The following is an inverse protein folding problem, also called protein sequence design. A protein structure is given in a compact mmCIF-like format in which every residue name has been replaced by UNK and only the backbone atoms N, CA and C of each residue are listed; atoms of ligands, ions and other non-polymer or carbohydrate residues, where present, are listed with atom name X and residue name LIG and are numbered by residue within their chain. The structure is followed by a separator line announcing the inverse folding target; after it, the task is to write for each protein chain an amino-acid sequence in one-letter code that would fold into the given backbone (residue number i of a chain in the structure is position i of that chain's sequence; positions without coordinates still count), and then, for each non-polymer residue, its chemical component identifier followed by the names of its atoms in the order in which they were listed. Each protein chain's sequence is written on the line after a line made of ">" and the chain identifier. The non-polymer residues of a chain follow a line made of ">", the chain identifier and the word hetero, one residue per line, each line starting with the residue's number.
data_IF_094970901946
#
_entry.id   IF_094970901946
#
_cell.length_a   1.000
_cell.length_b   1.000
_cell.length_c   1.000
_cell.angle_alpha   90.00
_cell.angle_beta   90.00
_cell.angle_gamma   90.00
#
_symmetry.space_group_name_H-M   'P 1'
#
loop_
_entity.id
_entity.type
_entity.pdbx_description
1 polymer ?
#
# COMPACT_ATOMS: atom_id res chain seq x y z
N UNK A 1 -10.04 -2.76 14.01
CA UNK A 1 -9.25 -2.38 13.63
C UNK A 1 -8.67 -3.24 12.59
N UNK A 2 -7.57 -2.51 11.64
CA UNK A 2 -6.95 -2.97 10.69
C UNK A 2 -6.90 -4.38 9.87
N UNK A 3 -7.06 -5.32 10.91
CA UNK A 3 -6.53 -6.92 10.98
C UNK A 3 -7.82 -7.03 10.70
N UNK A 4 -8.89 -6.55 10.72
CA UNK A 4 -10.24 -7.37 10.75
C UNK A 4 -10.82 -6.91 9.26
N UNK A 5 -9.93 -6.58 8.44
CA UNK A 5 -10.32 -6.23 6.74
C UNK A 5 -9.53 -7.59 6.15
N UNK A 6 -8.90 -8.65 7.21
CA UNK A 6 -7.89 -9.98 6.54
C UNK A 6 -7.23 -9.35 5.03
N UNK A 7 -6.51 -8.71 5.49
CA UNK A 7 -5.64 -8.46 3.86
C UNK A 7 -4.25 -8.29 4.48
N UNK A 8 -3.33 -9.09 4.03
CA UNK A 8 -1.89 -9.34 3.99
C UNK A 8 -1.24 -8.50 4.61
N UNK A 9 -1.32 -7.30 4.21
CA UNK A 9 -0.16 -6.11 4.33
C UNK A 9 -1.26 -4.82 4.56
N UNK A 10 -0.42 -4.03 5.37
CA UNK A 10 -1.23 -2.49 5.64
C UNK A 10 0.35 -1.55 5.93
N UNK A 11 -0.15 -0.12 4.93
CA UNK A 11 0.68 0.98 4.98
C UNK A 11 -0.04 1.71 6.17
N UNK A 12 0.84 2.23 7.14
CA UNK A 12 0.55 3.34 8.46
C UNK A 12 0.61 4.51 7.87
N UNK A 13 0.13 5.28 8.15
CA UNK A 13 -0.28 6.58 7.98
C UNK A 13 0.84 7.82 9.09
N UNK A 14 1.49 7.95 9.53
CA UNK A 14 1.81 8.75 10.20
C UNK A 14 1.28 10.20 10.43
N UNK A 15 0.99 11.01 11.13
CA UNK A 15 -0.10 12.90 11.61
C UNK A 15 0.55 13.30 10.96
N UNK A 16 2.17 13.59 10.57
CA UNK A 16 3.38 14.62 9.95
C UNK A 16 3.31 13.85 8.72
N UNK A 17 3.25 13.21 8.28
CA UNK A 17 3.42 13.09 6.73
C UNK A 17 2.57 12.98 5.74
N UNK A 18 1.59 14.11 5.71
CA UNK A 18 1.05 14.17 5.15
C UNK A 18 0.05 15.33 4.85
N UNK A 19 -0.51 16.04 3.23
CA UNK A 19 -0.75 16.80 2.42
C UNK A 19 -2.30 17.09 2.63
N UNK A 20 -3.03 16.50 2.87
CA UNK A 20 -4.35 16.27 2.82
C UNK A 20 -5.24 16.00 1.50
N UNK A 21 -4.57 15.61 0.46
CA UNK A 21 -5.01 15.21 -0.93
C UNK A 21 -6.00 13.95 -1.12
N UNK A 22 -5.21 12.73 -0.09
CA UNK A 22 -6.12 11.67 -0.30
C UNK A 22 -7.86 11.74 0.46
N UNK A 23 -8.55 11.15 0.09
CA UNK A 23 -9.81 10.80 0.69
C UNK A 23 -10.00 10.76 2.19
N UNK A 24 -9.36 9.75 2.48
CA UNK A 24 -8.96 8.73 4.19
C UNK A 24 -8.36 10.06 4.92
N UNK A 25 -7.63 11.12 4.07
CA UNK A 25 -7.17 12.06 5.02
C UNK A 25 -7.86 13.47 5.03
N UNK A 26 -8.56 13.43 3.91
CA UNK A 26 -9.23 14.40 4.06
C UNK A 26 -10.50 14.73 4.95
N UNK A 27 -11.10 13.07 5.09
CA UNK A 27 -12.00 12.99 6.30
C UNK A 27 -11.27 12.81 7.89
N UNK A 28 -10.39 12.26 8.09
CA UNK A 28 -9.71 12.24 9.25
C UNK A 28 -8.95 13.38 9.85
N UNK A 29 -8.16 14.18 9.10
CA UNK A 29 -7.69 15.39 9.87
C UNK A 29 -8.11 15.83 10.21
N UNK A 30 -9.28 16.60 10.25
CA UNK A 30 -10.30 17.80 10.77
C UNK A 30 -10.61 16.93 12.15
N UNK A 31 -10.69 15.92 12.68
CA UNK A 31 -10.94 15.25 13.78
C UNK A 31 -9.94 15.41 14.46
N UNK A 32 -8.63 15.03 13.99
CA UNK A 32 -6.99 14.65 14.46
C UNK A 32 -6.72 16.03 15.09
N UNK A 33 -6.73 17.22 14.18
CA UNK A 33 -6.70 18.84 14.39
C UNK A 33 -7.44 19.19 15.72
N UNK A 34 -8.76 18.63 15.69
CA UNK A 34 -9.65 19.49 16.78
C UNK A 34 -9.58 18.41 18.03
N UNK A 35 -8.85 17.33 18.16
CA UNK A 35 -8.29 16.87 19.34
C UNK A 35 -7.06 17.49 19.81
N UNK A 36 -6.45 17.61 18.82
CA UNK A 36 -4.85 18.72 19.22
C UNK A 36 -5.14 20.42 20.16
N UNK A 37 -6.49 20.90 19.05
CA UNK A 37 -6.89 21.77 19.20
C UNK A 37 -7.26 21.85 20.88
N UNK A 38 -8.30 21.18 21.27
CA UNK A 38 -8.46 20.32 22.24
C UNK A 38 -7.68 20.39 23.61
N UNK A 39 -7.08 19.71 23.18
CA UNK A 39 -5.60 19.19 24.45
C UNK A 39 -4.83 20.50 24.60
N UNK A 40 -4.97 21.36 23.57
CA UNK A 40 -4.22 22.58 24.15
C UNK A 40 -4.75 23.35 24.71
N UNK A 41 -5.98 23.39 25.32
CA UNK A 41 -6.98 23.90 25.78
C UNK A 41 -7.31 23.63 27.27
N UNK A 42 -6.86 22.06 27.81
CA UNK A 42 -6.19 21.13 28.73
C UNK A 42 -7.57 20.26 29.15
N UNK A 43 -7.79 20.16 27.40
CA UNK A 43 -9.28 18.62 27.35
C UNK A 43 -8.93 17.85 26.42
N UNK A 44 -8.29 17.04 27.23
CA UNK A 44 -7.69 15.88 26.23
C UNK A 44 -9.22 14.64 25.97
N UNK A 45 -9.46 15.17 24.54
CA UNK A 45 -10.33 13.92 24.35
C UNK A 45 -10.37 13.07 22.87
N UNK A 46 -10.68 12.07 22.35
CA UNK A 46 -10.62 11.10 21.49
C UNK A 46 -11.27 11.04 21.33
N UNK A 47 -12.02 10.90 19.63
CA UNK A 47 -13.07 10.72 18.74
C UNK A 47 -12.90 9.07 18.28
N UNK A 48 -13.78 8.13 18.65
CA UNK A 48 -13.73 7.05 17.96
C UNK A 48 -14.52 6.96 16.07
N UNK A 49 -13.31 7.79 15.81
CA UNK A 49 -13.66 8.05 14.28
C UNK A 49 -12.38 6.59 13.69
N UNK A 50 -12.70 6.19 12.65
CA UNK A 50 -11.27 5.69 11.64
C UNK A 50 -11.70 5.91 10.14
N UNK A 51 -10.63 5.65 9.28
CA UNK A 51 -10.67 6.26 7.88
C UNK A 51 -10.03 4.94 7.53
N UNK A 52 -10.11 4.91 6.22
CA UNK A 52 -9.70 3.52 5.54
C UNK A 52 -9.48 3.14 4.01
N UNK A 53 -8.58 3.40 3.33
CA UNK A 53 -8.40 3.26 2.20
C UNK A 53 -8.16 1.16 1.71
N UNK A 54 -9.03 1.02 0.51
CA UNK A 54 -8.15 -0.51 0.53
C UNK A 54 -7.65 -0.53 -1.37
N UNK A 55 -7.38 -0.83 -1.35
CA UNK A 55 -6.11 -1.37 -2.06
C UNK A 55 -6.48 -3.02 -2.74
N UNK A 56 -7.58 -3.28 -3.66
CA UNK A 56 -7.93 -4.47 -3.87
C UNK A 56 -7.53 -4.51 -5.41
N UNK A 57 -6.11 -4.62 -5.59
CA UNK A 57 -5.82 -5.05 -7.08
C UNK A 57 -5.42 -4.14 -7.71
N UNK A 58 -5.17 -4.70 -9.04
CA UNK A 58 -4.42 -3.64 -10.22
C UNK A 58 -5.75 -2.73 -10.85
N UNK A 59 -5.16 -1.46 -11.35
CA UNK A 59 -5.91 -1.28 -12.11
C UNK A 59 -6.41 -1.24 -13.02
N UNK A 60 -7.87 -0.85 -14.19
CA UNK A 60 -8.42 -1.40 -15.02
C UNK A 60 -8.43 -2.51 -15.40
N UNK A 61 -8.35 -3.81 -14.40
CA UNK A 61 -8.53 -5.19 -14.67
C UNK A 61 -9.52 -5.27 -13.71
N UNK A 62 -10.41 -6.40 -13.91
CA UNK A 62 -11.80 -6.83 -12.54
C UNK A 62 -10.46 -8.41 -11.98
N UNK A 63 -10.29 -8.54 -11.17
CA UNK A 63 -10.02 -9.25 -10.60
C UNK A 63 -11.25 -10.08 -9.60
N UNK A 64 -11.84 -11.59 -9.73
CA UNK A 64 -12.90 -11.98 -9.00
C UNK A 64 -12.18 -12.57 -7.32
N UNK A 65 -11.17 -12.45 -7.60
CA UNK A 65 -10.17 -13.27 -5.99
C UNK A 65 -10.36 -12.19 -5.32
N UNK A 66 -10.02 -10.73 -5.81
CA UNK A 66 -9.71 -9.32 -4.98
C UNK A 66 -10.98 -8.79 -4.69
N UNK A 67 -11.79 -9.16 -5.65
CA UNK A 67 -13.44 -8.50 -5.22
C UNK A 67 -13.87 -9.39 -4.13
N UNK A 68 -13.55 -11.24 -3.96
CA UNK A 68 -14.14 -11.78 -3.52
C UNK A 68 -13.55 -11.35 -1.52
N UNK A 69 -12.06 -11.33 -1.88
CA UNK A 69 -11.50 -10.71 -0.36
C UNK A 69 -12.03 -9.72 0.12
N UNK A 70 -11.78 -8.69 -0.84
CA UNK A 70 -12.09 -6.78 -0.26
C UNK A 70 -13.44 -7.43 0.36
N UNK A 71 -14.88 -8.24 -0.05
CA UNK A 71 -15.54 -8.44 0.22
C UNK A 71 -15.99 -9.25 1.43
N UNK A 72 -15.51 -9.56 1.31
CA UNK A 72 -15.32 -10.99 3.14
C UNK A 72 -14.31 -10.09 3.63
N UNK A 73 -13.19 -8.90 3.66
CA UNK A 73 -12.64 -8.74 4.74
C UNK A 73 -14.11 -7.18 4.92
N UNK A 74 -14.64 -6.51 4.46
CA UNK A 74 -15.22 -5.45 4.66
C UNK A 74 -16.65 -5.70 5.79
N UNK A 75 -16.99 -7.22 4.92
CA UNK A 75 -18.07 -7.84 6.20
C UNK A 75 -17.46 -8.26 7.54
N UNK A 76 -16.22 -8.37 7.42
CA UNK A 76 -15.94 -9.17 8.79
C UNK A 76 -15.53 -7.77 9.61
N UNK A 77 -15.23 -6.75 9.02
CA UNK A 77 -14.34 -5.47 9.96
C UNK A 77 -16.35 -4.59 10.35
N UNK A 78 -16.83 -5.03 9.17
CA UNK A 78 -18.79 -4.16 9.73
C UNK A 78 -19.00 -5.03 10.78
N UNK A 79 -19.40 -6.47 10.85
CA UNK A 79 -19.52 -7.22 11.71
C UNK A 79 -18.70 -7.22 13.38
N UNK A 80 -17.56 -6.90 12.98
CA UNK A 80 -16.72 -6.73 14.72
C UNK A 80 -17.09 -5.19 14.88
N UNK A 81 -17.35 -3.93 14.29
CA UNK A 81 -17.73 -3.06 14.55
C UNK A 81 -19.03 -2.55 15.17
N UNK A 82 -19.75 -4.25 14.80
CA UNK A 82 -21.07 -4.48 15.18
C UNK A 82 -22.54 -3.71 14.70
N UNK A 83 -21.72 -2.95 13.19
CA UNK A 83 -22.75 -2.70 12.67
C UNK A 83 -23.11 -3.71 11.72
N UNK A 84 -23.07 -4.51 11.33
CA UNK A 84 -23.77 -5.93 10.58
C UNK A 84 -23.90 -7.26 11.53
N UNK A 85 -25.44 -7.67 11.15
CA UNK A 85 -25.31 -9.08 11.86
C UNK A 85 -25.67 -10.20 10.54
N UNK A 86 -24.54 -10.83 10.81
CA UNK A 86 -24.56 -11.97 9.47
C UNK A 86 -24.14 -13.25 10.31
N UNK A 87 -24.55 -14.26 10.16
CA UNK A 87 -24.24 -15.75 10.49
C UNK A 87 -23.03 -15.71 10.42
N UNK A 88 -21.94 -16.13 9.39
CA UNK A 88 -20.86 -16.46 9.58
C UNK A 88 -19.48 -15.72 9.86
N UNK A 89 -20.39 -13.97 10.55
CA UNK A 89 -19.53 -13.27 11.16
C UNK A 89 -19.39 -12.64 12.26
N UNK A 90 -19.10 -12.13 12.93
CA UNK A 90 -17.00 -12.11 12.92
C UNK A 90 -16.76 -13.06 12.64
N UNK A 91 -15.17 -13.25 11.83
CA UNK A 91 -14.27 -14.61 12.62
C UNK A 91 -14.04 -14.60 13.55
N UNK A 92 -14.11 -15.60 14.17
CA UNK A 92 -13.92 -16.00 15.95
C UNK A 92 -12.83 -15.96 16.30
N UNK A 93 -11.91 -16.25 15.09
CA UNK A 93 -10.14 -16.64 15.23
C UNK A 93 -9.53 -15.18 14.71
N UNK A 94 -9.61 -14.53 15.12
CA UNK A 94 -8.10 -13.45 15.13
C UNK A 94 -6.99 -13.58 15.30
N UNK A 95 -6.76 -14.51 15.54
CA UNK A 95 -4.90 -14.98 15.43
C UNK A 95 -4.43 -15.48 14.38
N UNK A 96 -5.64 -16.32 13.57
CA UNK A 96 -4.93 -16.24 12.11
C UNK A 96 -4.41 -15.51 11.29
N UNK A 97 -5.30 -14.42 11.31
CA UNK A 97 -5.01 -13.64 10.51
C UNK A 97 -3.68 -12.61 10.85
N UNK A 98 -2.42 -12.73 10.63
CA UNK A 98 -1.46 -11.91 10.91
C UNK A 98 -1.33 -10.55 9.58
N UNK A 99 -1.55 -9.25 9.97
CA UNK A 99 -1.36 -8.18 9.06
C UNK A 99 -0.05 -7.60 8.99
N UNK A 100 0.43 -7.72 7.55
CA UNK A 100 1.89 -7.35 8.44
C UNK A 100 2.27 -5.66 7.93
N UNK A 101 2.30 -4.94 8.97
CA UNK A 101 1.86 -3.31 8.84
C UNK A 101 3.45 -3.04 8.73
N UNK A 102 3.94 -1.79 8.32
CA UNK A 102 4.50 -0.96 7.79
C UNK A 102 4.71 0.27 7.73
N UNK A 103 5.63 1.77 8.02
CA UNK A 103 5.37 3.04 7.67
C UNK A 103 5.20 3.34 6.70
N UNK A 104 4.89 4.56 6.02
CA UNK A 104 5.42 5.10 4.67
C UNK A 104 6.93 5.33 4.34
N UNK A 105 7.64 5.79 5.66
CA UNK A 105 8.91 6.43 5.14
C UNK A 105 9.99 4.97 4.36
N UNK A 106 9.76 4.21 4.12
CA UNK A 106 11.26 3.03 3.69
C UNK A 106 10.12 2.24 2.08
N UNK A 107 9.85 3.76 1.23
CA UNK A 107 9.37 3.16 -0.10
C UNK A 107 10.67 4.10 -0.74
N UNK A 108 11.00 3.13 -1.77
CA UNK A 108 12.04 3.64 -2.44
C UNK A 108 11.22 3.07 -3.99
N UNK A 109 11.13 4.47 -4.69
CA UNK A 109 10.75 4.10 -6.04
C UNK A 109 11.54 4.16 -7.62
N UNK A 110 11.12 3.44 -8.33
CA UNK A 110 12.05 3.29 -9.28
C UNK A 110 11.11 3.80 -10.13
N UNK A 111 11.87 4.33 -11.25
CA UNK A 111 11.86 5.31 -12.68
C UNK A 111 12.89 4.56 -13.40
N UNK A 112 11.64 4.84 -14.76
CA UNK A 112 12.79 4.71 -16.36
C UNK A 112 13.78 5.43 -16.38
N UNK A 113 15.37 4.74 -16.47
CA UNK A 113 16.01 5.79 -17.14
C UNK A 113 16.15 6.22 -18.65
N UNK A 114 15.52 5.93 -19.58
CA UNK A 114 15.42 5.83 -20.83
C UNK A 114 13.47 6.01 -21.11
N UNK A 115 13.24 6.58 -22.20
CA UNK A 115 12.21 5.69 -22.93
C UNK A 115 12.57 4.17 -23.57
N UNK A 116 11.39 3.68 -23.52
CA UNK A 116 11.53 2.39 -23.90
C UNK A 116 10.35 1.40 -23.51
N UNK A 117 10.47 -0.24 -23.45
CA UNK A 117 9.42 -0.93 -23.32
C UNK A 117 9.77 -1.40 -22.06
N UNK A 118 9.09 -1.82 -21.37
CA UNK A 118 9.28 -2.69 -20.13
C UNK A 118 9.34 -3.90 -20.02
N UNK A 119 10.14 -4.95 -19.75
CA UNK A 119 9.93 -6.55 -19.69
C UNK A 119 10.46 -7.05 -18.62
N UNK A 120 10.33 -8.06 -18.24
CA UNK A 120 10.81 -9.08 -17.41
C UNK A 120 10.50 -7.99 -15.92
N UNK A 121 9.48 -7.45 -15.87
CA UNK A 121 9.47 -6.82 -14.47
C UNK A 121 8.65 -8.05 -13.41
N UNK A 122 8.69 -7.56 -12.29
CA UNK A 122 9.10 -8.39 -10.92
C UNK A 122 7.31 -7.99 -10.37
N UNK A 123 6.55 -9.27 -10.40
CA UNK A 123 5.25 -9.49 -9.99
C UNK A 123 5.46 -8.56 -8.48
N UNK A 124 4.06 -7.59 -8.75
CA UNK A 124 3.28 -7.35 -7.24
C UNK A 124 3.43 -8.26 -6.24
N UNK A 125 3.31 -8.41 -4.91
CA UNK A 125 3.63 -9.04 -4.16
C UNK A 125 4.82 -9.60 -4.34
N UNK A 126 6.12 -9.58 -4.74
CA UNK A 126 7.07 -10.40 -4.43
C UNK A 126 8.02 -9.90 -3.57
N UNK A 127 8.78 -10.85 -3.01
CA UNK A 127 10.11 -9.95 -2.00
C UNK A 127 11.13 -10.11 -3.06
N UNK A 128 11.99 -9.43 -3.05
CA UNK A 128 13.09 -8.77 -3.78
C UNK A 128 14.45 -8.65 -2.62
N UNK A 129 15.64 -9.10 -3.33
CA UNK A 129 16.93 -8.35 -2.33
C UNK A 129 17.96 -7.72 -3.25
N UNK A 130 18.45 -6.95 -2.58
CA UNK A 130 19.37 -6.01 -3.07
C UNK A 130 20.34 -6.64 -4.55
N UNK A 131 20.58 -6.08 -5.86
CA UNK A 131 20.94 -6.59 -6.66
C UNK A 131 20.25 -7.70 -7.92
N UNK A 132 19.10 -8.04 -7.07
CA UNK A 132 17.95 -8.38 -8.17
C UNK A 132 17.09 -7.57 -8.82
N UNK A 133 16.80 -8.25 -10.12
CA UNK A 133 15.99 -7.72 -11.47
C UNK A 133 14.87 -7.45 -10.84
N UNK A 134 14.74 -6.03 -10.97
CA UNK A 134 13.53 -5.68 -10.75
C UNK A 134 12.77 -5.32 -12.26
N UNK A 135 13.36 -5.22 -13.14
CA UNK A 135 12.12 -4.72 -14.54
C UNK A 135 13.81 -4.83 -15.61
N UNK A 136 13.47 -4.91 -17.07
CA UNK A 136 14.20 -4.79 -18.18
C UNK A 136 13.87 -3.38 -18.52
N UNK A 137 14.53 -2.45 -19.64
CA UNK A 137 14.22 -1.50 -19.96
C UNK A 137 14.79 -2.22 -21.97
N UNK A 138 14.21 -2.36 -22.57
CA UNK A 138 14.52 -2.20 -24.16
C UNK A 138 13.75 -0.89 -24.71
N UNK A 139 15.43 -0.09 -24.48
CA UNK A 139 15.36 1.16 -24.93
C UNK A 139 16.30 1.49 -26.38
N UNK A 140 15.52 2.27 -27.14
CA UNK A 140 15.76 2.62 -28.90
C UNK A 140 16.30 3.63 -29.13
N UNK A 141 17.18 4.15 -30.34
CA UNK A 141 17.87 5.03 -30.63
C UNK A 141 17.33 5.51 -32.00
N UNK A 142 17.84 6.40 -31.96
CA UNK A 142 17.19 7.09 -33.72
C UNK A 142 18.67 7.42 -34.54
N UNK A 143 19.70 6.29 -34.03
CA UNK A 143 21.21 6.36 -34.71
C UNK A 143 20.94 5.15 -35.60
N UNK A 144 19.74 4.42 -35.86
CA UNK A 144 19.57 3.02 -36.39
C UNK A 144 20.37 2.15 -35.85
N UNK A 145 21.15 2.20 -34.34
CA UNK A 145 21.77 0.72 -33.88
C UNK A 145 20.60 -0.36 -33.38
N UNK A 146 20.86 -1.04 -32.97
CA UNK A 146 20.22 -1.84 -32.74
C UNK A 146 19.77 -1.67 -31.11
N UNK A 147 18.70 -1.81 -30.35
CA UNK A 147 17.91 -1.70 -29.23
C UNK A 147 18.75 -2.51 -28.27
N UNK A 148 19.08 -1.24 -27.03
CA UNK A 148 19.62 -1.82 -26.25
C UNK A 148 19.11 -2.32 -24.88
N UNK A 149 19.01 -3.18 -24.05
CA UNK A 149 18.88 -3.51 -22.90
C UNK A 149 19.42 -3.36 -21.48
N UNK A 150 18.48 -2.46 -20.91
CA UNK A 150 19.21 -1.85 -19.59
C UNK A 150 17.90 -2.91 -18.59
N UNK A 151 19.20 -3.68 -17.89
CA UNK A 151 18.65 -4.52 -16.49
C UNK A 151 18.77 -2.75 -15.06
N UNK A 152 17.45 -3.18 -14.66
CA UNK A 152 17.21 -2.10 -13.67
C UNK A 152 17.13 -3.06 -12.71
N UNK A 153 17.73 -2.97 -11.07
CA UNK A 153 18.50 -3.73 -10.52
C UNK A 153 17.64 -2.97 -8.86
N UNK A 154 17.51 -4.32 -7.92
CA UNK A 154 16.95 -3.67 -6.29
C UNK A 154 18.42 -3.01 -5.77
N UNK A 155 18.02 -1.61 -5.42
CA UNK A 155 19.18 -1.17 -4.37
C UNK A 155 18.64 -1.23 -2.83
N UNK A 156 17.63 -1.78 -2.47
CA UNK A 156 17.37 -2.27 -1.17
C UNK A 156 16.50 -3.46 -1.27
N UNK A 157 16.54 -4.44 -0.17
CA UNK A 157 16.03 -5.35 -0.16
C UNK A 157 14.37 -5.00 0.40
N UNK A 158 12.89 -6.10 -0.07
CA UNK A 158 12.19 -5.65 0.16
C UNK A 158 10.60 -6.06 -0.72
N UNK A 159 9.45 -5.57 -0.17
CA UNK A 159 8.39 -6.12 -1.14
C UNK A 159 7.88 -5.19 -2.38
N UNK A 160 7.62 -5.46 -3.84
CA UNK A 160 6.79 -5.03 -4.49
C UNK A 160 5.75 -5.04 -4.43
N UNK A 161 5.21 -3.76 -3.71
CA UNK A 161 3.99 -3.00 -3.87
C UNK A 161 3.35 -2.50 -4.67
N UNK A 162 3.76 -1.76 -5.62
CA UNK A 162 2.97 -0.84 -6.32
C UNK A 162 3.79 -1.32 -7.95
N UNK A 163 2.93 -1.34 -8.88
CA UNK A 163 3.73 -1.61 -10.41
C UNK A 163 2.81 -0.75 -11.27
N UNK A 164 3.44 -0.15 -11.78
CA UNK A 164 2.57 0.48 -13.17
C UNK A 164 2.00 -0.43 -14.60
N UNK A 165 0.98 -0.33 -14.74
CA UNK A 165 0.41 -1.22 -15.65
C UNK A 165 1.20 -0.96 -17.08
N UNK A 166 1.59 0.20 -18.02
CA UNK A 166 1.95 0.77 -19.01
C UNK A 166 3.79 -0.43 -19.37
N UNK A 167 3.72 -1.11 -20.24
CA UNK A 167 4.64 -1.76 -20.89
C UNK A 167 5.76 -0.58 -22.13
N UNK A 168 5.03 0.68 -22.41
CA UNK A 168 5.63 1.54 -22.46
C UNK A 168 5.98 2.43 -21.55
N UNK A 169 7.31 3.31 -21.50
CA UNK A 169 7.49 4.08 -20.52
C UNK A 169 8.78 5.10 -20.95
N UNK A 170 8.43 6.47 -21.12
CA UNK A 170 9.49 7.73 -20.45
C UNK A 170 10.36 7.74 -20.33
N UNK A 171 11.04 8.61 -20.34
CA UNK A 171 12.47 8.73 -19.36
C UNK A 171 11.74 9.40 -18.07
N UNK A 172 11.89 9.00 -16.89
CA UNK A 172 11.29 9.35 -15.60
C UNK A 172 9.86 8.83 -15.60
N UNK A 173 9.61 8.17 -16.26
CA UNK A 173 8.12 7.14 -15.98
C UNK A 173 7.99 6.79 -14.93
N UNK A 174 7.43 6.24 -13.94
CA UNK A 174 7.04 5.33 -12.84
C UNK A 174 7.21 4.00 -13.05
N UNK A 175 8.31 3.34 -12.54
CA UNK A 175 7.70 1.67 -12.80
C UNK A 175 7.09 0.90 -11.72
N UNK A 176 7.82 0.89 -11.08
CA UNK A 176 7.33 0.25 -9.11
C UNK A 176 8.10 0.66 -8.10
N UNK A 177 7.48 0.22 -7.25
CA UNK A 177 8.32 0.56 -5.95
C UNK A 177 8.51 -0.20 -5.22
N UNK A 178 9.11 -0.71 -4.36
CA UNK A 178 9.45 -1.58 -3.05
C UNK A 178 9.38 -0.90 -1.32
N UNK A 179 8.66 -1.34 -1.05
CA UNK A 179 8.86 -1.73 0.26
C UNK A 179 9.70 -1.92 1.06
N UNK A 180 10.73 -1.36 1.72
CA UNK A 180 11.40 -2.09 2.80
C UNK A 180 10.99 -2.77 4.00
N UNK A 181 10.86 -4.08 4.49
CA UNK A 181 10.81 -4.83 5.74
C UNK A 181 11.31 -3.71 7.16
N UNK A 182 10.33 -3.34 8.08
CA UNK A 182 10.65 -3.14 8.64
C UNK A 182 11.51 -3.57 10.19
N UNK A 183 12.72 -3.74 10.56
CA UNK A 183 13.19 -4.70 11.47
C UNK A 183 12.61 -4.48 12.77
N UNK A 184 11.69 -3.25 12.64
CA UNK A 184 11.27 -3.50 14.15
C UNK A 184 9.68 -2.81 14.09
N UNK A 185 8.77 -3.31 14.30
CA UNK A 185 7.73 -3.08 14.59
C UNK A 185 6.49 -3.86 14.20
N UNK A 186 6.37 -4.58 15.63
CA UNK A 186 5.71 -5.91 15.83
C UNK A 186 4.65 -5.04 17.29
N UNK A 187 2.79 -5.01 16.95
CA UNK A 187 2.33 -4.43 17.27
C UNK A 187 2.06 -3.03 17.84
N UNK A 188 1.59 -2.19 16.75
CA UNK A 188 0.98 -1.24 16.36
C UNK A 188 -0.78 -1.22 17.25
N UNK A 189 -1.18 -1.01 17.86
CA UNK A 189 -2.33 -0.82 18.68
C UNK A 189 -2.75 0.96 17.98
N UNK A 190 -4.51 0.67 16.78
CA UNK A 190 -5.31 1.08 16.53
C UNK A 190 -4.18 2.76 15.66
N UNK A 191 -3.76 2.71 14.40
CA UNK A 191 -3.92 3.82 14.14
C UNK A 191 -4.64 4.61 12.93
N UNK A 192 -4.79 6.04 12.79
CA UNK A 192 -6.30 6.47 12.18
C UNK A 192 -6.49 6.73 10.86
N UNK A 193 -5.13 6.03 9.78
CA UNK A 193 -5.27 5.46 8.75
C UNK A 193 -4.51 4.91 8.05
N UNK A 194 -5.06 3.99 7.62
CA UNK A 194 -4.18 3.06 7.09
C UNK A 194 -4.54 2.22 5.53
N UNK A 195 -3.57 1.96 5.00
CA UNK A 195 -4.27 1.49 3.60
C UNK A 195 -3.81 -0.28 3.58
N UNK A 196 -4.77 -0.92 3.01
CA UNK A 196 -4.62 -2.45 2.89
C UNK A 196 -4.35 -2.44 1.85
N UNK A 197 -3.58 -3.99 1.42
CA UNK A 197 -3.00 -4.36 0.31
C UNK A 197 -3.63 -5.91 0.15
N UNK A 198 -4.58 -6.61 -0.58
CA UNK A 198 -4.38 -7.99 -0.75
C UNK A 198 -4.03 -8.32 -2.57
#
# INVERSE_FOLDING_TARGET
>A
SAKDFLLDYGIVMHEDEYDGDAFDEAFIKPWQGLEKALAKLGRTLQFDIESWTLELGSGMQMNPESVKRGVYGIKNYLSKKGMLKLPDFPITDPDSYQMKLASKDNIERYYAPAGGMIQSRVELGNVVKVGDRLYQLLSFNKEGNLPNVIDIKAETDGLVFDVSTNYSANQGEYVLSIRQFDSKHSAVSRQPSALAYG
#
